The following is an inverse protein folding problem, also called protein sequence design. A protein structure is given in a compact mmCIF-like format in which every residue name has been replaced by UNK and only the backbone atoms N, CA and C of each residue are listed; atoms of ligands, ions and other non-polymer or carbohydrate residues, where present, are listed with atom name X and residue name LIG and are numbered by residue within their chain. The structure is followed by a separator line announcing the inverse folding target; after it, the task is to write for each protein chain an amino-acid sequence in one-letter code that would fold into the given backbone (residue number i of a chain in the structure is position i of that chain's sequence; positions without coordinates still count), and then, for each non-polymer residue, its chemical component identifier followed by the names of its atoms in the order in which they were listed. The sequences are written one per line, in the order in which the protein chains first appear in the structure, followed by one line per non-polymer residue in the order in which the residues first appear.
data_IF_678129640932
#
_entry.id   IF_678129640932
#
_cell.length_a   1.000
_cell.length_b   1.000
_cell.length_c   1.000
_cell.angle_alpha   90.00
_cell.angle_beta   90.00
_cell.angle_gamma   90.00
#
_symmetry.space_group_name_H-M   'P 1'
#
loop_
_entity.id
_entity.type
_entity.pdbx_description
1 polymer ?
#
# COMPACT_ATOMS: atom_id res chain seq x y z
N UNK A 1 -2.70 14.23 -67.11
CA UNK A 1 -3.48 14.62 -66.33
C UNK A 1 -4.59 13.57 -66.48
N UNK A 2 -5.12 12.99 -65.53
CA UNK A 2 -5.99 11.70 -65.24
C UNK A 2 -7.09 12.66 -65.52
N UNK A 3 -7.87 12.02 -66.18
CA UNK A 3 -9.53 12.13 -66.08
C UNK A 3 -10.62 12.20 -64.91
N UNK A 4 -10.05 11.95 -63.79
CA UNK A 4 -10.69 12.14 -62.41
C UNK A 4 -10.41 13.26 -61.81
N UNK A 5 -9.06 14.17 -62.83
CA UNK A 5 -8.76 15.49 -61.89
C UNK A 5 -9.56 16.38 -62.55
N UNK A 6 -10.22 16.27 -63.90
CA UNK A 6 -10.67 17.42 -64.82
C UNK A 6 -12.22 17.41 -64.56
N UNK A 7 -12.73 16.18 -63.93
CA UNK A 7 -14.20 16.06 -63.14
C UNK A 7 -14.40 16.97 -61.83
N UNK A 8 -13.37 17.07 -60.96
CA UNK A 8 -12.96 17.69 -59.89
C UNK A 8 -13.47 19.75 -60.05
N UNK A 9 -12.77 19.78 -61.11
CA UNK A 9 -12.76 21.69 -61.40
C UNK A 9 -14.02 21.39 -62.13
N UNK A 10 -15.21 20.71 -62.31
CA UNK A 10 -16.34 21.40 -63.06
C UNK A 10 -17.59 21.67 -61.97
N UNK A 11 -16.95 21.08 -60.78
CA UNK A 11 -18.07 20.99 -59.83
C UNK A 11 -18.20 22.27 -58.86
N UNK A 12 -17.47 23.35 -58.83
CA UNK A 12 -17.15 24.50 -57.87
C UNK A 12 -17.24 24.09 -57.14
N UNK A 13 -17.30 23.24 -56.44
CA UNK A 13 -16.68 22.63 -54.80
C UNK A 13 -15.32 22.84 -54.36
N UNK A 14 -14.80 24.23 -53.41
CA UNK A 14 -13.47 24.42 -53.06
C UNK A 14 -12.84 23.15 -52.74
N UNK A 15 -11.80 23.01 -53.39
CA UNK A 15 -10.79 21.64 -52.79
C UNK A 15 -10.64 21.31 -51.80
N UNK A 16 -10.57 22.70 -50.95
CA UNK A 16 -10.48 22.53 -49.53
C UNK A 16 -11.55 22.23 -48.39
N UNK A 17 -12.76 22.23 -49.22
CA UNK A 17 -13.76 21.49 -48.32
C UNK A 17 -13.94 19.73 -48.77
N UNK A 18 -13.27 19.62 -49.84
CA UNK A 18 -13.72 17.82 -50.09
C UNK A 18 -12.29 17.29 -48.94
N UNK A 19 -10.87 18.21 -49.74
CA UNK A 19 -10.01 17.65 -48.76
C UNK A 19 -10.18 17.91 -47.14
N UNK A 20 -10.86 18.25 -46.61
CA UNK A 20 -11.16 18.12 -44.95
C UNK A 20 -11.93 17.30 -45.05
N UNK A 21 -13.25 16.96 -45.65
CA UNK A 21 -14.53 15.70 -45.43
C UNK A 21 -13.84 14.36 -45.94
N UNK A 22 -13.38 14.59 -46.53
CA UNK A 22 -12.25 13.30 -46.86
C UNK A 22 -11.11 12.40 -45.52
N UNK A 23 -10.69 13.68 -45.91
CA UNK A 23 -9.61 14.29 -44.16
C UNK A 23 -10.30 13.12 -42.97
N UNK A 24 -11.16 13.98 -42.64
CA UNK A 24 -12.29 13.79 -41.09
C UNK A 24 -12.43 12.26 -41.92
N UNK A 25 -12.80 12.08 -42.74
CA UNK A 25 -13.54 10.60 -42.45
C UNK A 25 -12.48 9.15 -42.96
N UNK A 26 -11.60 9.67 -43.55
CA UNK A 26 -10.58 8.61 -43.32
C UNK A 26 -9.35 8.76 -41.56
N UNK A 27 -9.56 9.92 -41.23
CA UNK A 27 -9.43 10.16 -39.67
C UNK A 27 -9.69 9.69 -39.08
N UNK A 28 -11.44 9.57 -38.89
CA UNK A 28 -12.18 8.90 -37.86
C UNK A 28 -12.25 7.49 -38.31
N UNK A 29 -12.02 6.87 -39.33
CA UNK A 29 -11.82 5.31 -40.57
C UNK A 29 -10.30 4.97 -39.47
N UNK A 30 -9.18 5.16 -39.80
CA UNK A 30 -8.15 5.32 -38.92
C UNK A 30 -8.06 5.26 -37.24
N UNK A 31 -9.29 6.43 -37.03
CA UNK A 31 -9.07 6.41 -35.66
C UNK A 31 -10.10 5.02 -35.05
N UNK A 32 -11.02 4.72 -35.43
CA UNK A 32 -11.79 3.86 -35.26
C UNK A 32 -11.10 2.20 -35.29
N UNK A 33 -9.97 1.93 -36.35
CA UNK A 33 -8.96 1.00 -36.16
C UNK A 33 -8.53 0.89 -35.14
N UNK A 34 -7.48 1.77 -34.91
CA UNK A 34 -6.43 2.33 -33.89
C UNK A 34 -7.08 1.74 -32.85
N UNK A 35 -8.34 2.48 -32.36
CA UNK A 35 -8.77 1.93 -30.90
C UNK A 35 -9.63 0.47 -30.62
N UNK A 36 -9.93 -0.09 -31.83
CA UNK A 36 -9.97 -1.69 -31.67
C UNK A 36 -8.67 -2.47 -31.35
N UNK A 37 -7.52 -2.31 -32.09
CA UNK A 37 -6.45 -2.91 -31.82
C UNK A 37 -5.70 -2.59 -30.22
N UNK A 38 -5.89 -1.20 -30.05
CA UNK A 38 -5.59 -0.52 -28.80
C UNK A 38 -6.40 -1.49 -27.73
N UNK A 39 -7.80 -1.47 -27.67
CA UNK A 39 -8.38 -2.26 -26.45
C UNK A 39 -8.30 -3.72 -26.75
N UNK A 40 -7.90 -4.50 -27.67
CA UNK A 40 -7.65 -6.20 -28.13
C UNK A 40 -6.33 -6.09 -27.52
N UNK A 41 -5.41 -5.29 -27.51
CA UNK A 41 -4.01 -5.39 -26.96
C UNK A 41 -3.99 -5.09 -25.29
N UNK A 42 -4.67 -4.17 -25.37
CA UNK A 42 -5.28 -4.39 -23.40
C UNK A 42 -5.86 -4.96 -23.03
N UNK A 43 -6.66 -5.89 -23.52
CA UNK A 43 -7.20 -7.30 -23.23
C UNK A 43 -6.54 -8.45 -22.42
N UNK A 44 -5.36 -8.34 -23.94
CA UNK A 44 -4.96 -9.49 -23.91
C UNK A 44 -3.46 -9.64 -22.96
N UNK A 45 -3.39 -7.90 -22.62
CA UNK A 45 -2.53 -7.66 -22.08
C UNK A 45 -3.08 -8.15 -20.26
N UNK A 46 -3.70 -7.41 -20.12
CA UNK A 46 -4.50 -8.03 -18.64
C UNK A 46 -4.94 -9.59 -18.53
N UNK A 47 -5.22 -10.31 -19.80
CA UNK A 47 -5.15 -11.88 -19.34
C UNK A 47 -4.34 -12.31 -19.31
N UNK A 48 -2.40 -12.41 -19.67
CA UNK A 48 -1.70 -12.20 -19.43
C UNK A 48 -0.88 -11.97 -18.14
N UNK A 49 -1.57 -10.97 -17.45
CA UNK A 49 -0.84 -10.57 -16.51
C UNK A 49 -1.68 -11.32 -15.41
N UNK A 50 -2.96 -11.37 -15.45
CA UNK A 50 -3.58 -12.80 -14.57
C UNK A 50 -3.58 -13.94 -14.86
N UNK A 51 -3.02 -14.36 -15.52
CA UNK A 51 -2.23 -15.96 -16.21
C UNK A 51 -0.85 -15.40 -15.37
N UNK A 52 -0.59 -14.94 -14.80
CA UNK A 52 0.90 -15.10 -14.34
C UNK A 52 2.20 -14.90 -15.46
N UNK A 53 1.96 -14.44 -16.76
CA UNK A 53 2.79 -14.58 -17.77
C UNK A 53 3.30 -13.02 -18.29
N UNK A 54 4.13 -12.66 -16.92
CA UNK A 54 4.18 -11.47 -16.48
C UNK A 54 5.32 -10.59 -17.97
N UNK A 55 6.35 -11.87 -18.28
CA UNK A 55 7.00 -11.15 -19.61
C UNK A 55 6.45 -10.73 -20.29
N UNK A 56 5.75 -11.69 -21.20
CA UNK A 56 4.79 -11.15 -22.29
C UNK A 56 3.63 -10.05 -22.11
N UNK A 57 2.81 -10.19 -20.51
CA UNK A 57 2.46 -8.93 -20.12
C UNK A 57 2.91 -7.52 -20.53
N UNK A 58 4.13 -7.68 -19.97
CA UNK A 58 4.82 -6.64 -19.66
C UNK A 58 5.12 -6.07 -21.01
N UNK A 59 5.86 -6.76 -22.30
CA UNK A 59 5.74 -6.44 -23.21
C UNK A 59 4.60 -5.24 -24.05
N UNK A 60 3.57 -6.20 -23.68
CA UNK A 60 2.31 -5.55 -24.11
C UNK A 60 1.88 -4.50 -23.49
N UNK A 61 1.86 -4.49 -21.70
CA UNK A 61 1.74 -2.69 -21.51
C UNK A 61 2.79 -1.51 -21.81
N UNK A 62 3.67 -2.22 -21.99
CA UNK A 62 5.13 -1.09 -22.48
C UNK A 62 4.70 -0.52 -23.77
N UNK A 63 4.08 -1.66 -24.63
CA UNK A 63 3.31 -0.77 -26.23
C UNK A 63 2.17 0.25 -25.56
N UNK A 64 1.28 -0.22 -24.77
CA UNK A 64 -0.04 0.50 -24.43
C UNK A 64 0.62 1.89 -23.83
N UNK A 65 1.73 1.62 -22.84
CA UNK A 65 1.79 3.04 -21.90
C UNK A 65 2.30 4.20 -23.16
N UNK A 66 3.05 3.52 -24.29
CA UNK A 66 3.34 5.13 -24.49
C UNK A 66 2.23 5.58 -26.15
N UNK A 67 0.73 5.31 -25.63
CA UNK A 67 -0.32 6.07 -25.94
C UNK A 67 -0.40 6.94 -25.33
N UNK A 68 -0.90 8.12 -26.03
CA UNK A 68 -1.76 9.40 -24.75
C UNK A 68 -3.06 8.75 -24.41
N UNK A 69 -2.94 9.30 -22.85
CA UNK A 69 -3.79 9.21 -22.04
C UNK A 69 -3.95 7.66 -21.41
N UNK A 70 -2.68 6.75 -22.10
CA UNK A 70 -2.58 5.21 -21.06
C UNK A 70 -2.43 5.50 -19.40
N UNK A 71 -3.04 6.45 -18.83
CA UNK A 71 -2.75 6.14 -16.78
C UNK A 71 -2.69 5.45 -16.76
N UNK A 72 -3.53 4.41 -16.66
CA UNK A 72 -3.61 2.91 -16.05
C UNK A 72 -3.01 1.84 -16.54
N UNK A 73 -2.55 1.81 -18.14
CA UNK A 73 -1.19 0.61 -18.65
C UNK A 73 -0.26 1.43 -18.52
N UNK A 74 0.12 2.77 -18.39
CA UNK A 74 1.74 3.19 -17.28
C UNK A 74 1.58 2.89 -16.17
N UNK A 75 0.22 2.96 -15.14
CA UNK A 75 0.52 2.44 -14.12
C UNK A 75 0.87 1.22 -13.61
N UNK A 76 0.35 -0.02 -14.34
CA UNK A 76 0.35 -1.25 -14.25
C UNK A 76 1.77 -1.46 -15.00
N UNK A 77 2.60 -1.04 -15.75
CA UNK A 77 3.52 -1.26 -16.35
C UNK A 77 4.75 -0.70 -15.25
N UNK A 78 4.61 0.25 -14.19
CA UNK A 78 5.75 0.86 -13.25
C UNK A 78 4.99 0.07 -11.98
N UNK A 79 4.09 -0.77 -11.68
CA UNK A 79 3.95 -1.68 -10.81
C UNK A 79 4.33 -2.49 -11.06
N UNK A 80 4.54 -3.43 -12.17
CA UNK A 80 5.32 -4.35 -12.67
C UNK A 80 7.10 -4.08 -12.67
N UNK A 81 7.29 -2.95 -12.78
CA UNK A 81 8.78 -2.98 -12.44
C UNK A 81 9.46 -2.79 -11.03
N UNK A 82 8.32 -1.97 -10.14
CA UNK A 82 8.57 -1.67 -8.70
C UNK A 82 8.75 -3.54 -8.15
N UNK A 83 7.46 -4.14 -8.57
CA UNK A 83 7.49 -5.80 -8.06
C UNK A 83 8.84 -6.56 -8.50
N UNK A 84 9.31 -6.32 -9.88
CA UNK A 84 10.19 -6.98 -10.86
C UNK A 84 9.53 -7.72 -11.51
N UNK A 85 8.32 -8.33 -11.61
CA UNK A 85 7.27 -8.69 -12.21
C UNK A 85 7.77 -8.56 -13.97
N UNK A 86 8.17 -10.30 -14.84
CA UNK A 86 8.55 -9.92 -16.55
C UNK A 86 9.64 -9.37 -16.73
N UNK A 87 10.91 -9.47 -15.37
CA UNK A 87 11.95 -9.05 -15.40
C UNK A 87 12.52 -8.53 -14.06
N UNK A 88 13.69 -7.52 -14.77
CA UNK A 88 14.27 -7.38 -13.35
C UNK A 88 13.65 -6.11 -12.85
N UNK A 89 14.03 -5.97 -11.35
CA UNK A 89 13.21 -4.86 -10.51
C UNK A 89 13.98 -2.85 -11.10
N UNK A 90 13.14 -2.44 -11.08
CA UNK A 90 13.54 -1.09 -11.80
C UNK A 90 13.10 0.12 -11.50
N UNK A 91 13.26 0.48 -10.15
CA UNK A 91 12.49 1.86 -9.66
C UNK A 91 12.25 3.07 -10.01
N UNK A 92 13.64 2.97 -10.33
CA UNK A 92 13.87 4.30 -11.30
C UNK A 92 12.61 4.40 -12.91
N UNK A 93 12.50 3.49 -13.20
CA UNK A 93 11.56 3.33 -14.12
C UNK A 93 9.63 3.23 -13.70
N UNK A 94 9.93 2.74 -12.28
CA UNK A 94 8.67 2.64 -11.81
C UNK A 94 8.21 4.15 -11.47
N UNK A 95 9.13 4.45 -10.92
CA UNK A 95 8.75 6.02 -10.49
C UNK A 95 8.59 6.89 -12.08
N UNK A 96 9.23 6.78 -13.22
CA UNK A 96 9.46 7.84 -13.87
C UNK A 96 7.47 7.30 -14.22
N UNK A 97 7.25 6.18 -14.89
CA UNK A 97 6.37 6.03 -15.25
C UNK A 97 4.92 5.92 -14.41
N UNK A 98 4.78 5.74 -12.99
CA UNK A 98 3.77 6.27 -11.70
C UNK A 98 3.72 7.81 -12.15
N UNK A 99 5.15 8.76 -12.34
CA UNK A 99 4.79 10.51 -12.47
C UNK A 99 3.77 10.45 -13.36
N UNK A 100 4.15 9.77 -14.82
CA UNK A 100 3.45 10.10 -16.00
C UNK A 100 1.29 9.52 -15.78
N UNK A 101 1.66 8.58 -15.37
CA UNK A 101 0.35 7.61 -14.61
C UNK A 101 -0.55 8.68 -13.48
N UNK A 102 0.52 9.31 -12.37
CA UNK A 102 -0.36 10.14 -11.52
C UNK A 102 -0.48 11.34 -12.19
N UNK A 103 0.35 11.98 -13.18
CA UNK A 103 -0.11 13.65 -14.15
C UNK A 103 -1.69 13.30 -14.99
N UNK A 104 -1.37 11.87 -15.01
CA UNK A 104 -2.70 11.80 -15.99
C UNK A 104 -4.10 11.35 -15.10
N UNK A 105 -3.92 11.43 -14.04
CA UNK A 105 -5.13 11.51 -12.55
C UNK A 105 -4.73 10.01 -12.23
N UNK A 106 -4.30 9.29 -12.07
CA UNK A 106 -4.29 7.94 -11.45
C UNK A 106 -4.22 7.96 -10.39
N UNK A 107 -5.04 7.39 -9.22
CA UNK A 107 -5.01 7.82 -8.02
C UNK A 107 -4.48 6.37 -7.26
N UNK A 108 -4.03 5.35 -7.71
CA UNK A 108 -2.96 4.41 -7.25
C UNK A 108 -1.74 5.02 -7.48
N UNK A 109 -1.37 5.72 -8.81
CA UNK A 109 -0.24 5.71 -9.09
C UNK A 109 0.39 7.33 -8.16
N UNK A 110 -0.91 8.00 -7.92
CA UNK A 110 -0.30 9.07 -6.71
C UNK A 110 -0.23 8.62 -5.60
N UNK A 111 -1.03 7.80 -5.16
CA UNK A 111 -0.55 7.06 -4.05
C UNK A 111 0.73 6.14 -3.57
N UNK A 112 1.22 5.43 -4.80
CA UNK A 112 2.34 4.87 -5.22
C UNK A 112 3.36 5.60 -4.63
N UNK A 113 3.52 6.84 -5.66
CA UNK A 113 4.54 8.13 -6.05
C UNK A 113 4.61 9.05 -4.01
N UNK A 114 3.13 8.93 -3.51
CA UNK A 114 3.61 9.17 -1.86
C UNK A 114 4.58 8.24 -1.32
N UNK A 115 3.82 6.97 -0.98
CA UNK A 115 4.61 5.88 -0.80
C UNK A 115 6.05 6.06 -0.63
N UNK A 116 6.42 5.90 -2.17
CA UNK A 116 8.06 6.18 -2.76
C UNK A 116 8.70 7.18 -2.16
N UNK A 117 8.70 8.72 -1.98
CA UNK A 117 8.86 9.65 -1.60
C UNK A 117 8.91 9.49 -0.34
N UNK A 118 7.76 9.30 0.49
CA UNK A 118 7.91 8.79 2.07
C UNK A 118 9.31 8.05 2.50
N UNK A 119 9.42 6.63 1.79
CA UNK A 119 9.95 5.83 2.53
C UNK A 119 11.73 5.82 2.03
N UNK A 120 11.63 6.52 0.35
CA UNK A 120 12.78 7.11 -0.45
C UNK A 120 13.32 5.47 -1.20
N UNK A 121 12.59 5.41 -1.79
CA UNK A 121 12.41 4.20 -2.50
C UNK A 121 12.83 4.19 -4.04
N UNK A 122 14.43 3.83 -4.10
CA UNK A 122 14.65 4.19 -5.42
C UNK A 122 14.79 6.03 -5.70
N UNK A 123 14.84 6.58 -4.72
CA UNK A 123 15.19 7.67 -4.78
C UNK A 123 15.38 8.56 -3.47
N UNK A 124 16.02 9.79 -2.84
CA UNK A 124 15.64 10.14 -1.72
C UNK A 124 14.31 10.33 -1.21
N UNK A 125 14.62 10.25 0.21
CA UNK A 125 13.15 10.74 0.95
C UNK A 125 13.08 12.12 0.98
N UNK A 126 11.29 12.66 0.38
CA UNK A 126 11.51 14.09 -0.14
C UNK A 126 9.32 13.76 0.66
N UNK A 127 9.54 14.20 1.59
CA UNK A 127 8.12 14.83 2.24
C UNK A 127 7.33 15.76 1.68
N UNK A 128 7.97 16.57 0.68
CA UNK A 128 6.81 17.74 0.02
C UNK A 128 6.44 16.77 -1.01
N UNK A 129 7.34 16.52 -1.76
CA UNK A 129 6.38 15.53 -3.43
C UNK A 129 5.71 14.36 -2.60
N UNK A 130 5.80 13.64 -1.61
CA UNK A 130 4.99 12.69 -0.81
C UNK A 130 3.79 13.57 -0.48
N UNK A 131 3.85 14.22 0.24
CA UNK A 131 2.07 15.35 0.46
C UNK A 131 1.66 15.69 -1.03
N UNK A 132 2.48 16.22 -1.70
CA UNK A 132 1.51 16.10 -2.97
C UNK A 132 0.72 15.36 -3.47
N UNK A 133 1.56 14.16 -3.99
CA UNK A 133 1.19 13.31 -4.51
C UNK A 133 -0.06 12.78 -3.64
N UNK A 134 -0.37 12.34 -2.20
CA UNK A 134 -1.15 11.63 -1.70
C UNK A 134 -2.15 12.48 -1.64
N UNK A 135 -2.28 13.80 -1.12
CA UNK A 135 -3.06 15.08 -1.26
C UNK A 135 -4.32 14.37 -2.57
N UNK A 136 -3.33 14.71 -3.47
CA UNK A 136 -4.25 14.56 -5.12
C UNK A 136 -4.98 13.10 -5.14
N UNK A 137 -4.56 12.16 -4.11
CA UNK A 137 -5.28 10.96 -4.16
C UNK A 137 -6.07 10.82 -3.63
N UNK A 138 -5.79 11.36 -2.25
CA UNK A 138 -7.04 12.08 -0.98
C UNK A 138 -7.78 13.15 -1.46
N UNK A 139 -7.93 13.62 -2.62
CA UNK A 139 -8.82 14.33 -3.09
C UNK A 139 -9.74 13.61 -3.79
N UNK A 140 -9.24 12.59 -4.81
CA UNK A 140 -10.23 11.55 -4.99
C UNK A 140 -10.48 10.26 -4.29
N UNK A 141 -10.62 10.43 -3.22
CA UNK A 141 -10.71 9.45 -2.16
C UNK A 141 -10.12 8.32 -1.81
N UNK A 142 -9.14 8.17 -1.84
CA UNK A 142 -8.19 7.20 -2.52
C UNK A 142 -7.99 6.71 -0.54
N UNK A 143 -8.04 5.77 0.07
CA UNK A 143 -8.21 5.26 1.51
C UNK A 143 -7.08 5.55 2.08
N UNK A 144 -5.92 4.90 1.14
CA UNK A 144 -4.53 4.62 1.45
C UNK A 144 -3.75 5.85 1.43
N UNK A 145 -4.24 6.65 0.49
CA UNK A 145 -3.61 7.98 0.48
C UNK A 145 -3.84 9.16 1.61
N UNK A 146 -5.49 9.07 2.19
CA UNK A 146 -5.63 9.62 3.10
C UNK A 146 -5.05 9.23 4.10
N UNK A 147 -4.63 7.78 4.63
CA UNK A 147 -3.93 6.89 5.83
C UNK A 147 -2.14 7.54 5.56
N UNK A 148 -1.89 7.61 4.11
CA UNK A 148 -0.38 8.12 4.55
C UNK A 148 -0.22 9.88 4.33
N UNK A 149 -1.14 10.30 4.19
CA UNK A 149 -1.45 12.03 4.20
C UNK A 149 -1.76 12.18 5.89
N UNK A 150 -2.47 11.35 6.33
CA UNK A 150 -2.32 11.02 8.03
C UNK A 150 -0.97 11.10 9.01
N UNK A 151 -0.95 10.14 8.39
CA UNK A 151 0.70 9.98 9.49
C UNK A 151 1.57 10.78 8.55
N UNK A 152 2.04 11.23 7.92
CA UNK A 152 2.28 13.00 7.55
C UNK A 152 2.07 13.84 8.61
N UNK A 153 1.00 14.56 8.63
CA UNK A 153 0.28 15.32 9.78
C UNK A 153 0.94 14.41 11.38
N UNK A 154 0.50 13.50 11.34
CA UNK A 154 1.14 13.07 12.85
C UNK A 154 2.17 12.76 13.21
N UNK A 155 2.96 12.64 12.31
CA UNK A 155 4.59 12.82 12.80
C UNK A 155 4.92 13.97 12.69
N UNK A 156 4.59 14.94 11.41
CA UNK A 156 5.07 16.10 11.32
C UNK A 156 6.26 16.16 10.30
N UNK A 157 6.21 14.67 8.94
CA UNK A 157 6.99 14.98 8.30
C UNK A 157 6.57 15.51 6.93
N UNK A 158 7.29 16.57 6.87
CA UNK A 158 7.37 17.58 5.56
C UNK A 158 6.18 18.89 5.96
N UNK A 159 5.36 18.54 6.84
CA UNK A 159 4.32 19.31 7.71
C UNK A 159 4.69 19.81 8.76
N UNK A 160 3.87 21.06 9.51
CA UNK A 160 3.51 21.27 11.02
C UNK A 160 2.83 19.52 11.25
N UNK A 161 3.15 19.25 12.56
CA UNK A 161 2.55 18.09 13.31
C UNK A 161 1.37 18.48 13.61
N UNK A 162 0.49 18.04 13.12
CA UNK A 162 -1.40 18.00 13.50
C UNK A 162 -2.26 16.79 13.41
N UNK A 163 -2.26 16.41 15.02
CA UNK A 163 -2.89 15.77 15.33
C UNK A 163 -4.32 15.68 14.75
N UNK A 164 -5.51 16.60 14.70
CA UNK A 164 -6.69 16.86 14.17
C UNK A 164 -6.70 16.61 13.09
N UNK A 165 -6.04 16.96 12.15
CA UNK A 165 -5.77 16.95 10.54
C UNK A 165 -5.51 15.28 10.18
N UNK A 166 -4.35 14.66 11.13
CA UNK A 166 -4.58 13.47 11.02
C UNK A 166 -5.77 12.15 11.69
N UNK A 167 -6.29 12.67 12.23
CA UNK A 167 -7.45 12.28 13.03
C UNK A 167 -8.61 12.41 12.03
N UNK A 168 -9.00 13.39 11.15
CA UNK A 168 -9.88 13.57 10.24
C UNK A 168 -9.60 12.98 9.15
N UNK A 169 -8.27 13.03 8.80
CA UNK A 169 -8.23 11.80 7.45
C UNK A 169 -8.40 10.10 7.79
N UNK A 170 -7.50 9.89 8.58
CA UNK A 170 -8.04 8.39 9.44
C UNK A 170 -9.39 8.36 9.65
N UNK A 171 -10.40 9.12 9.71
CA UNK A 171 -11.95 9.00 10.25
C UNK A 171 -12.20 8.79 8.51
N UNK A 172 -11.74 9.93 7.53
CA UNK A 172 -12.73 9.45 6.25
C UNK A 172 -11.85 7.90 5.77
N UNK A 173 -10.87 8.14 5.74
CA UNK A 173 -10.21 7.00 5.28
C UNK A 173 -11.19 5.11 5.74
N UNK A 174 -11.46 5.40 7.10
CA UNK A 174 -11.52 4.70 7.92
C UNK A 174 -13.52 4.34 7.10
N UNK A 175 -14.05 5.51 7.09
CA UNK A 175 -15.51 5.24 6.45
C UNK A 175 -15.11 4.93 5.06
N UNK A 176 -14.62 4.35 4.08
CA UNK A 176 -14.19 3.86 2.95
C UNK A 176 -13.70 2.32 3.49
N UNK A 177 -13.53 2.06 4.74
CA UNK A 177 -13.55 0.54 4.91
C UNK A 177 -11.79 0.03 5.04
N UNK A 178 -11.32 1.28 5.36
CA UNK A 178 -9.48 1.06 5.28
C UNK A 178 -9.03 0.57 6.73
N UNK A 179 -8.48 -0.60 7.24
CA UNK A 179 -8.33 -1.29 8.30
C UNK A 179 -7.56 -0.45 8.89
N UNK A 180 -6.21 0.10 8.50
CA UNK A 180 -4.65 0.44 9.14
C UNK A 180 -5.63 1.59 9.28
N UNK A 181 -6.57 2.68 8.86
CA UNK A 181 -6.85 3.94 9.58
C UNK A 181 -8.15 3.84 10.58
N UNK A 182 -8.65 2.52 10.72
CA UNK A 182 -9.24 1.93 12.12
C UNK A 182 -8.79 1.65 13.10
N UNK A 183 -7.41 1.39 12.68
CA UNK A 183 -6.54 0.85 14.00
C UNK A 183 -5.35 1.77 14.22
N UNK A 184 -5.57 2.95 13.54
CA UNK A 184 -4.70 4.19 13.92
C UNK A 184 -5.72 5.29 14.79
N UNK A 185 -6.86 5.16 14.54
CA UNK A 185 -7.83 5.96 15.14
C UNK A 185 -8.08 5.42 16.48
N UNK A 186 -7.83 4.17 16.96
CA UNK A 186 -8.04 3.29 17.60
C UNK A 186 -6.88 3.86 18.82
N UNK A 187 -5.84 3.76 17.93
CA UNK A 187 -4.70 4.30 19.13
C UNK A 187 -4.44 5.99 19.27
N UNK A 188 -5.24 6.69 18.45
CA UNK A 188 -5.35 8.02 18.41
C UNK A 188 -6.57 8.10 19.81
N UNK A 189 -7.55 7.22 20.18
CA UNK A 189 -8.95 7.36 21.37
C UNK A 189 -8.31 6.90 22.30
N UNK A 190 -6.61 6.20 22.09
CA UNK A 190 -6.12 5.45 23.52
C UNK A 190 -5.07 6.76 24.11
N UNK A 191 -4.34 7.68 23.40
CA UNK A 191 -3.54 8.33 23.74
C UNK A 191 -4.09 9.73 23.44
N UNK A 192 -5.56 10.05 23.09
CA UNK A 192 -6.10 11.28 23.26
C UNK A 192 -5.75 12.15 21.58
N UNK A 193 -5.33 12.09 20.76
CA UNK A 193 -4.66 12.64 19.92
C UNK A 193 -5.29 12.96 18.85
N UNK A 194 -5.04 14.21 18.96
CA UNK A 194 -6.19 15.44 17.68
C UNK A 194 -7.90 14.86 18.28
N UNK A 195 -8.16 14.08 19.56
CA UNK A 195 -9.07 13.74 19.99
C UNK A 195 -9.45 13.94 21.42
N UNK A 196 -10.15 13.26 21.99
CA UNK A 196 -10.08 12.69 23.70
C UNK A 196 -9.82 11.67 23.60
N UNK A 197 -9.36 10.92 24.85
CA UNK A 197 -9.16 9.59 25.44
C UNK A 197 -10.23 8.77 25.28
N UNK A 198 -10.39 8.17 25.08
CA UNK A 198 -11.90 6.99 24.99
C UNK A 198 -11.17 5.46 25.20
N UNK A 199 -10.94 4.90 25.77
CA UNK A 199 -10.77 3.17 25.85
C UNK A 199 -12.03 2.63 25.24
N UNK A 200 -13.44 2.92 25.19
CA UNK A 200 -14.38 2.73 24.44
C UNK A 200 -14.20 2.76 22.59
N UNK A 201 -13.79 3.97 22.64
CA UNK A 201 -13.96 4.24 20.64
C UNK A 201 -12.68 3.32 20.52
N UNK A 202 -11.37 3.56 21.61
CA UNK A 202 -10.06 2.58 20.99
C UNK A 202 -10.80 1.57 20.52
N UNK A 203 -11.66 0.80 21.61
CA UNK A 203 -11.70 -0.49 20.90
C UNK A 203 -12.60 -0.70 20.19
N UNK A 204 -13.97 0.23 19.95
CA UNK A 204 -14.81 -0.46 18.68
C UNK A 204 -13.65 -0.21 17.52
N UNK A 205 -12.79 0.93 16.96
CA UNK A 205 -12.09 1.10 15.80
C UNK A 205 -10.82 -0.22 15.47
N UNK A 206 -10.13 -0.64 16.79
CA UNK A 206 -8.84 -1.79 16.25
C UNK A 206 -9.64 -2.92 16.81
N UNK A 207 -11.18 -3.40 17.21
CA UNK A 207 -11.67 -4.39 17.47
C UNK A 207 -12.20 -4.57 15.51
N UNK A 208 -13.30 -3.25 15.11
CA UNK A 208 -13.66 -3.67 13.97
C UNK A 208 -12.21 -3.86 12.62
N UNK A 209 -11.35 -3.21 12.85
CA UNK A 209 -10.08 -3.67 12.46
C UNK A 209 -9.45 -5.03 12.46
N UNK A 210 -9.93 -5.50 13.37
CA UNK A 210 -9.20 -7.03 13.72
C UNK A 210 -9.96 -8.11 13.19
N UNK A 211 -11.23 -7.58 12.88
CA UNK A 211 -12.29 -8.64 12.89
C UNK A 211 -12.11 -8.82 11.18
N UNK A 212 -11.67 -7.33 10.43
CA UNK A 212 -11.15 -7.67 8.87
C UNK A 212 -9.63 -8.16 8.93
N UNK A 213 -9.09 -8.99 9.70
CA UNK A 213 -7.81 -9.68 10.10
C UNK A 213 -6.74 -8.43 9.63
N UNK A 214 -6.51 -7.39 10.01
CA UNK A 214 -5.31 -6.69 10.11
C UNK A 214 -4.16 -6.74 10.73
N UNK A 215 -3.38 -7.42 11.00
CA UNK A 215 -2.07 -7.92 11.53
C UNK A 215 -1.89 -7.02 13.07
N UNK A 216 -1.41 -5.57 12.69
CA UNK A 216 -1.57 -4.45 13.43
C UNK A 216 -2.59 -4.30 14.90
N UNK A 217 -3.98 -4.24 14.28
CA UNK A 217 -5.01 -4.79 14.71
C UNK A 217 -5.37 -5.69 15.81
N UNK A 218 -4.44 -6.88 15.63
CA UNK A 218 -4.83 -8.01 16.30
C UNK A 218 -3.85 -8.33 17.18
N UNK A 219 -2.55 -7.66 16.91
CA UNK A 219 -1.79 -7.28 17.73
C UNK A 219 -2.17 -6.37 18.82
N UNK A 220 -2.50 -5.32 18.78
CA UNK A 220 -2.78 -4.08 19.78
C UNK A 220 -4.19 -4.74 20.61
N UNK A 221 -5.49 -5.41 19.85
CA UNK A 221 -6.02 -6.41 20.99
C UNK A 221 -5.70 -6.96 21.80
N UNK A 222 -4.09 -7.89 21.54
CA UNK A 222 -3.79 -8.59 22.47
C UNK A 222 -2.94 -7.89 23.29
N UNK A 223 -2.70 -6.62 23.29
CA UNK A 223 -1.71 -5.22 23.75
C UNK A 223 -3.08 -5.30 25.14
N UNK A 224 -4.12 -4.86 24.00
CA UNK A 224 -5.39 -4.49 25.27
C UNK A 224 -6.05 -5.18 26.50
N UNK A 225 -5.71 -6.73 25.68
CA UNK A 225 -5.90 -7.69 26.99
C UNK A 225 -4.84 -8.24 27.94
N UNK A 226 -3.24 -8.41 27.74
CA UNK A 226 -2.19 -8.57 28.24
C UNK A 226 -2.20 -7.49 29.59
N UNK A 227 -2.17 -5.77 28.75
CA UNK A 227 -2.14 -4.72 29.77
C UNK A 227 -3.21 -4.87 30.93
N UNK A 228 -4.85 -5.15 30.55
CA UNK A 228 -5.76 -5.01 31.17
C UNK A 228 -6.52 -3.38 30.71
N UNK A 229 -6.50 -3.07 29.26
CA UNK A 229 -7.12 -1.97 28.92
C UNK A 229 -8.31 -2.06 28.62
N UNK A 230 -9.28 -1.94 29.39
CA UNK A 230 -11.07 -2.16 29.22
C UNK A 230 -11.16 -3.60 29.28
N UNK A 231 -10.77 -4.47 29.37
CA UNK A 231 -10.81 -5.82 29.59
C UNK A 231 -10.20 -6.15 31.45
N UNK A 232 -10.56 -7.04 31.51
CA UNK A 232 -9.54 -7.77 32.92
C UNK A 232 -8.54 -8.33 32.14
N UNK A 233 -7.30 -8.73 32.57
CA UNK A 233 -6.11 -8.69 32.27
C UNK A 233 -6.75 -10.60 31.78
N UNK A 234 -6.06 -10.60 30.57
CA UNK A 234 -6.40 -12.34 29.99
C UNK A 234 -5.03 -12.34 29.23
N UNK A 235 -4.17 -13.23 29.45
CA UNK A 235 -2.98 -13.92 29.04
C UNK A 235 -3.57 -14.37 27.75
N UNK A 236 -3.75 -15.59 28.16
CA UNK A 236 -4.64 -16.37 27.22
C UNK A 236 -4.86 -16.16 26.02
N UNK A 237 -6.01 -14.78 25.82
CA UNK A 237 -6.49 -14.22 24.98
C UNK A 237 -5.43 -13.28 24.47
N UNK A 238 -4.86 -12.63 24.97
CA UNK A 238 -3.57 -12.02 24.32
C UNK A 238 -3.01 -13.00 23.38
N UNK A 239 -2.49 -13.94 23.79
CA UNK A 239 -2.00 -14.94 23.26
C UNK A 239 -2.63 -15.56 21.99
N UNK A 240 -3.99 -15.86 21.98
CA UNK A 240 -4.39 -16.13 20.67
C UNK A 240 -4.44 -14.99 19.80
N UNK A 241 -4.94 -13.71 20.03
CA UNK A 241 -4.48 -12.84 19.40
C UNK A 241 -3.27 -12.54 18.28
N UNK A 242 -2.32 -12.10 19.63
CA UNK A 242 -0.76 -12.77 19.05
C UNK A 242 -0.46 -13.74 17.78
N UNK A 243 -1.31 -14.68 18.20
CA UNK A 243 -0.88 -16.22 17.32
C UNK A 243 -1.58 -15.73 15.76
N UNK A 244 -2.84 -15.23 15.90
CA UNK A 244 -4.00 -14.73 14.05
C UNK A 244 -2.43 -13.78 13.88
N UNK A 245 -2.06 -12.55 14.51
CA UNK A 245 -1.12 -11.80 14.00
C UNK A 245 0.49 -12.31 13.55
N UNK A 246 0.51 -12.90 14.51
CA UNK A 246 2.08 -14.27 13.80
C UNK A 246 1.78 -14.78 12.28
N UNK A 247 0.55 -15.38 12.64
CA UNK A 247 0.30 -15.64 10.84
C UNK A 247 0.19 -15.11 10.09
N UNK A 248 -0.24 -14.02 10.14
CA UNK A 248 -0.27 -13.39 9.07
C UNK A 248 1.35 -12.35 8.90
N UNK A 249 2.19 -12.95 9.28
CA UNK A 249 3.64 -12.38 8.97
C UNK A 249 3.82 -11.04 9.85
N UNK A 250 3.33 -10.95 11.02
CA UNK A 250 3.81 -9.46 12.03
C UNK A 250 5.09 -9.85 12.46
N UNK A 251 5.95 -9.52 12.00
CA UNK A 251 7.16 -9.77 13.07
C UNK A 251 7.24 -9.38 14.35
N UNK A 252 6.58 -8.48 15.14
CA UNK A 252 6.77 -7.67 16.23
C UNK A 252 5.13 -8.68 17.17
N UNK A 253 4.10 -9.15 16.53
CA UNK A 253 3.48 -10.25 17.02
C UNK A 253 4.26 -11.82 16.91
N UNK A 254 4.96 -12.41 15.90
CA UNK A 254 5.95 -13.08 16.27
C UNK A 254 6.76 -13.37 17.20
N UNK A 255 7.76 -11.95 17.28
CA UNK A 255 8.48 -12.05 18.37
C UNK A 255 7.87 -12.33 20.07
N UNK A 256 6.64 -11.42 20.27
CA UNK A 256 5.94 -11.49 21.43
C UNK A 256 5.69 -12.68 21.32
N UNK A 257 5.07 -13.52 20.73
CA UNK A 257 4.29 -15.30 21.20
C UNK A 257 5.52 -15.96 21.46
N UNK A 258 6.70 -15.68 20.60
CA UNK A 258 7.54 -16.30 20.97
C UNK A 258 8.21 -16.27 22.46
N UNK A 259 8.23 -15.09 22.89
CA UNK A 259 9.04 -14.68 24.11
C UNK A 259 7.62 -15.22 25.21
N UNK A 260 5.87 -15.08 24.88
CA UNK A 260 4.77 -16.03 25.91
C UNK A 260 5.31 -17.95 25.65
N UNK A 261 5.59 -18.05 24.66
CA UNK A 261 6.25 -19.83 24.83
C UNK A 261 7.41 -19.88 25.61
N UNK A 262 8.61 -18.97 25.59
CA UNK A 262 9.56 -18.87 26.43
C UNK A 262 9.30 -18.78 27.88
N UNK A 263 8.40 -18.26 28.32
CA UNK A 263 8.00 -17.85 29.48
C UNK A 263 6.67 -18.85 29.84
N UNK A 264 5.83 -19.72 29.26
CA UNK A 264 5.10 -20.17 29.69
C UNK A 264 3.89 -19.23 29.79
N UNK A 265 4.07 -17.71 29.44
CA UNK A 265 2.62 -16.81 29.70
C UNK A 265 1.56 -16.79 28.77
N UNK A 266 0.35 -17.51 29.29
CA UNK A 266 -0.86 -16.91 28.17
C UNK A 266 -1.08 -18.63 27.59
N UNK A 267 0.30 -19.09 27.71
CA UNK A 267 0.42 -20.50 26.52
C UNK A 267 1.52 -21.41 27.61
N UNK A 268 1.34 -23.09 27.24
CA UNK A 268 2.15 -23.51 28.23
C UNK A 268 3.78 -23.40 26.89
N UNK A 269 4.69 -23.65 27.94
CA UNK A 269 6.13 -23.55 27.45
C UNK A 269 6.51 -23.86 26.67
N UNK A 270 7.31 -23.50 25.12
CA UNK A 270 7.65 -24.63 24.40
C UNK A 270 8.73 -23.35 23.99
N UNK A 271 9.87 -23.64 24.01
CA UNK A 271 11.26 -23.23 23.45
C UNK A 271 11.72 -23.42 22.13
N UNK A 272 11.01 -24.59 21.44
CA UNK A 272 11.28 -25.00 19.79
C UNK A 272 10.11 -24.01 19.23
N UNK A 273 8.77 -23.79 19.94
CA UNK A 273 7.85 -23.08 18.96
C UNK A 273 8.40 -21.41 19.29
N UNK A 274 9.47 -21.34 20.48
CA UNK A 274 9.39 -19.96 20.66
C UNK A 274 10.69 -19.87 19.50
N UNK A 275 11.82 -20.50 19.06
CA UNK A 275 12.90 -20.18 18.37
C UNK A 275 12.40 -20.09 17.26
N UNK A 276 11.59 -21.00 16.68
CA UNK A 276 10.78 -21.05 15.54
C UNK A 276 10.15 -19.68 14.95
N UNK A 277 9.55 -19.21 16.21
CA UNK A 277 8.78 -17.57 15.90
C UNK A 277 10.05 -16.70 16.05
N UNK A 278 11.06 -16.51 16.64
CA UNK A 278 11.69 -15.56 16.64
C UNK A 278 12.62 -15.71 15.44
N UNK A 279 12.84 -16.94 14.86
CA UNK A 279 13.49 -17.22 13.27
C UNK A 279 12.95 -16.12 12.42
N UNK A 280 11.45 -16.88 12.58
CA UNK A 280 10.15 -16.17 11.28
C UNK A 280 10.65 -14.24 11.19
N UNK A 281 10.83 -14.13 13.24
CA UNK A 281 10.94 -12.00 12.89
C UNK A 281 11.94 -11.69 12.42
N UNK A 282 13.36 -12.25 12.76
CA UNK A 282 14.58 -12.07 12.19
C UNK A 282 14.57 -11.79 11.28
N UNK A 283 14.09 -12.94 10.42
CA UNK A 283 14.14 -13.22 8.77
C UNK A 283 13.37 -12.12 8.23
N UNK A 284 12.44 -11.55 8.90
CA UNK A 284 11.76 -10.07 8.72
C UNK A 284 12.27 -8.69 9.06
N UNK A 285 13.57 -8.50 9.27
CA UNK A 285 14.57 -7.62 10.22
C UNK A 285 14.29 -7.67 11.66
N UNK A 286 13.61 -8.23 12.45
CA UNK A 286 13.48 -7.59 13.84
C UNK A 286 13.99 -8.33 14.67
N UNK A 287 15.14 -6.31 15.26
CA UNK A 287 16.34 -6.67 15.45
C UNK A 287 16.67 -7.44 17.30
N UNK A 288 15.41 -7.16 17.51
CA UNK A 288 15.18 -7.79 19.11
C UNK A 288 15.02 -9.08 18.78
N UNK A 289 14.40 -9.72 17.82
CA UNK A 289 14.33 -11.44 17.83
C UNK A 289 15.33 -11.86 17.04
N UNK A 290 16.28 -10.99 16.63
CA UNK A 290 17.78 -11.67 16.06
C UNK A 290 18.73 -11.59 17.72
N UNK A 291 18.67 -10.78 18.35
CA UNK A 291 19.61 -10.57 19.23
C UNK A 291 19.16 -11.72 20.47
N UNK A 292 17.79 -12.00 20.25
CA UNK A 292 17.60 -13.12 21.33
C UNK A 292 17.84 -14.67 20.18
N UNK A 293 18.01 -14.60 19.53
CA UNK A 293 18.41 -16.41 19.02
C UNK A 293 19.88 -16.12 19.31
N UNK A 294 20.45 -15.30 18.89
CA UNK A 294 21.92 -15.21 19.53
C UNK A 294 22.24 -15.51 20.50
N UNK A 295 21.81 -14.70 21.74
CA UNK A 295 21.99 -14.95 22.99
C UNK A 295 21.49 -16.78 23.46
N UNK A 296 20.41 -17.06 22.85
CA UNK A 296 20.33 -18.72 22.86
C UNK A 296 20.92 -19.64 22.67
N UNK A 297 21.44 -19.12 21.51
CA UNK A 297 22.62 -19.86 20.26
C UNK A 297 24.27 -19.74 21.17
N UNK A 298 24.02 -19.13 21.87
CA UNK A 298 25.38 -18.57 23.50
C UNK A 298 24.95 -19.32 24.43
N UNK A 299 24.19 -20.13 24.75
CA UNK A 299 23.80 -20.68 25.89
C UNK A 299 23.48 -19.67 26.80
N UNK A 300 23.95 -18.48 26.90
CA UNK A 300 23.88 -17.42 28.05
C UNK A 300 22.70 -17.22 28.46
N UNK A 301 22.26 -18.10 29.30
CA UNK A 301 21.03 -18.38 30.32
C UNK A 301 20.55 -17.03 30.99
N UNK A 302 21.89 -16.65 31.69
CA UNK A 302 21.68 -15.57 32.66
C UNK A 302 21.56 -14.23 32.13
N UNK A 303 21.07 -13.85 30.92
CA UNK A 303 20.94 -12.46 30.58
C UNK A 303 20.00 -12.09 29.74
N UNK A 304 19.23 -12.93 29.74
CA UNK A 304 18.06 -13.01 29.46
C UNK A 304 16.52 -11.91 30.68
N UNK A 305 17.09 -11.10 30.47
CA UNK A 305 15.92 -10.58 31.46
C UNK A 305 14.40 -10.78 31.21
N UNK A 306 13.94 -11.63 32.59
CA UNK A 306 12.55 -11.88 32.37
C UNK A 306 11.76 -10.69 33.11
N UNK A 307 12.13 -9.57 32.86
CA UNK A 307 11.47 -8.26 33.51
C UNK A 307 10.94 -7.41 32.35
N UNK A 308 10.73 -7.45 31.23
CA UNK A 308 10.80 -6.79 29.84
C UNK A 308 10.13 -7.54 29.05
N UNK A 309 8.65 -8.09 29.27
CA UNK A 309 7.56 -8.64 28.70
C UNK A 309 6.56 -7.12 28.77
N UNK A 310 7.01 -5.96 28.24
CA UNK A 310 6.08 -4.45 27.92
C UNK A 310 5.74 -4.59 26.38
N UNK A 311 4.48 -4.84 26.13
CA UNK A 311 4.00 -4.94 24.55
C UNK A 311 3.46 -3.60 24.75
N UNK A 312 3.46 -2.24 23.97
CA UNK A 312 3.18 -1.08 23.80
C UNK A 312 2.17 -1.38 21.93
N UNK A 313 1.29 -1.02 21.96
CA UNK A 313 0.34 -0.14 20.69
C UNK A 313 1.19 -0.11 19.80
N UNK A 314 0.99 -0.34 18.31
CA UNK A 314 1.52 0.26 17.24
C UNK A 314 0.48 0.53 16.45
N UNK A 315 1.11 1.40 15.18
CA UNK A 315 0.42 1.81 14.05
C UNK A 315 1.53 1.55 12.79
N UNK A 316 0.77 1.97 11.87
CA UNK A 316 1.07 1.91 10.53
C UNK A 316 1.76 2.89 10.24
#
# INVERSE_FOLDING_TARGET
MNKKQTIILSIGIPLFLLLGIVGMKFHNEIYAWTLGDVKSLYVQAESLYQQKEYEEARKLYAKLAGIDSASRCQYVLGDMYFQGQGGERDYEKARKLFIQAAEGGNADAQNNLGYIYTMGIGTDTDFHEAKKWLRMAAAQSHPQAMVGLGSLYRNGWGVLKDHKEAFKLYRRAAAHGNTDAMNNLGYMHTFGYGTYTSIRDALYYIQKSAVLNNPVALYNMATFHIEGHGFPKNMEKGAEYLKAAAQLGLPAAQFNLGRMYQLGKGVEQNDQEAERLFRQASAQGHQLATDFLMKMEAKDSTSVNDSIFEMKMIVR
#
